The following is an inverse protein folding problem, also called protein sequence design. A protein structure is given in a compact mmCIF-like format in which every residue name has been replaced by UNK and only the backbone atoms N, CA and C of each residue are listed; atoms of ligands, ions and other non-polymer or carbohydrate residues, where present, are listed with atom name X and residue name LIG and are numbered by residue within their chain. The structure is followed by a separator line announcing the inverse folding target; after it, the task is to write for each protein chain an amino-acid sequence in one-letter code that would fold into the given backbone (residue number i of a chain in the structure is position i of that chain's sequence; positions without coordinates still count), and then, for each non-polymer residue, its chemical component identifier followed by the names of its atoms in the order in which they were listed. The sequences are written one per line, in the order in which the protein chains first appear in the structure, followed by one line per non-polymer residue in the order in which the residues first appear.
data_IF_453346199676
#
_entry.id   IF_453346199676
#
_cell.length_a   1.000
_cell.length_b   1.000
_cell.length_c   1.000
_cell.angle_alpha   90.00
_cell.angle_beta   90.00
_cell.angle_gamma   90.00
#
_symmetry.space_group_name_H-M   'P 1'
#
loop_
_entity.id
_entity.type
_entity.pdbx_description
1 polymer ?
#
# COMPACT_ATOMS: atom_id res chain seq x y z
N UNK A 1 6.83 2.05 -22.14
CA UNK A 1 7.34 2.93 -20.59
C UNK A 1 7.05 1.40 -20.13
N UNK A 2 8.32 0.98 -19.55
CA UNK A 2 8.00 0.09 -18.26
C UNK A 2 7.21 0.42 -16.82
N UNK A 3 6.09 0.14 -16.49
CA UNK A 3 5.97 0.22 -15.32
C UNK A 3 6.74 0.26 -14.23
N UNK A 4 6.20 1.13 -12.64
CA UNK A 4 6.75 1.07 -11.59
C UNK A 4 6.15 1.29 -10.88
N UNK A 5 6.16 0.00 -9.77
CA UNK A 5 5.64 0.01 -8.14
C UNK A 5 6.29 0.38 -7.60
N UNK A 6 6.00 0.90 -6.37
CA UNK A 6 7.08 1.33 -4.66
C UNK A 6 5.82 0.65 -4.34
N UNK A 7 6.75 -0.08 -2.82
CA UNK A 7 6.31 -0.95 -1.70
C UNK A 7 6.90 -0.16 -0.38
N UNK A 8 6.14 0.62 0.07
CA UNK A 8 6.66 1.14 1.52
C UNK A 8 6.54 0.34 2.60
N UNK A 9 7.88 0.16 3.23
CA UNK A 9 8.21 -0.81 4.19
C UNK A 9 8.73 -0.54 5.66
N UNK A 10 9.40 -1.33 6.47
CA UNK A 10 9.67 -0.87 7.50
C UNK A 10 9.79 -1.84 8.58
N UNK A 11 10.56 -1.93 9.53
CA UNK A 11 10.74 -3.38 10.39
C UNK A 11 9.49 -3.86 11.31
N UNK A 12 9.07 -5.00 11.25
CA UNK A 12 7.62 -5.69 11.45
C UNK A 12 6.97 -6.09 10.63
N UNK A 13 7.24 -5.25 9.43
CA UNK A 13 5.70 -5.29 8.17
C UNK A 13 5.34 -7.41 8.11
N UNK A 14 4.33 -7.27 7.61
CA UNK A 14 3.76 -8.67 7.84
C UNK A 14 4.41 -9.10 6.43
N UNK A 15 4.98 -10.19 6.73
CA UNK A 15 5.79 -10.81 5.75
C UNK A 15 5.36 -10.88 4.10
N UNK A 16 3.69 -12.03 4.81
CA UNK A 16 3.61 -12.23 3.19
C UNK A 16 2.92 -11.21 2.48
N UNK A 17 2.48 -9.90 3.15
CA UNK A 17 1.87 -8.71 2.73
C UNK A 17 3.03 -8.55 1.98
N UNK A 18 4.39 -8.25 2.06
CA UNK A 18 5.63 -7.54 1.41
C UNK A 18 5.50 -8.95 0.33
N UNK A 19 6.40 -10.17 0.51
CA UNK A 19 6.89 -10.93 -0.22
C UNK A 19 5.75 -11.21 -1.52
N UNK A 20 4.24 -11.58 -1.24
CA UNK A 20 3.78 -11.83 -2.26
C UNK A 20 3.29 -10.59 -3.37
N UNK A 21 2.94 -9.49 -3.04
CA UNK A 21 2.90 -8.41 -3.48
C UNK A 21 4.13 -8.06 -4.79
N UNK A 22 5.28 -7.92 -3.64
CA UNK A 22 6.86 -8.07 -4.73
C UNK A 22 7.11 -8.93 -5.84
N UNK A 23 7.07 -10.01 -5.57
CA UNK A 23 6.92 -10.87 -6.57
C UNK A 23 6.07 -10.74 -7.86
N UNK A 24 4.64 -10.71 -7.14
CA UNK A 24 3.50 -10.15 -8.31
C UNK A 24 2.85 -9.43 -8.73
N UNK A 25 4.23 -7.88 -8.56
CA UNK A 25 3.76 -7.37 -10.03
C UNK A 25 5.40 -7.34 -10.83
N UNK A 26 6.21 -8.24 -10.46
CA UNK A 26 7.33 -8.48 -11.76
C UNK A 26 7.09 -9.65 -12.70
N UNK A 27 6.00 -10.44 -11.85
CA UNK A 27 5.50 -11.46 -13.00
C UNK A 27 4.53 -10.97 -14.07
N UNK A 28 4.18 -9.53 -13.60
CA UNK A 28 3.29 -8.23 -14.95
C UNK A 28 4.39 -7.85 -15.25
N UNK A 29 5.65 -7.39 -14.91
CA UNK A 29 6.29 -6.69 -15.72
C UNK A 29 6.60 -5.52 -15.04
N UNK A 30 6.64 -5.25 -14.23
CA UNK A 30 7.01 -4.08 -13.31
C UNK A 30 8.20 -4.10 -12.85
N UNK A 31 9.02 -2.95 -12.90
CA UNK A 31 10.27 -2.34 -11.84
C UNK A 31 9.41 -2.05 -10.36
N UNK A 32 10.20 -3.12 -9.46
CA UNK A 32 10.34 -2.62 -8.12
C UNK A 32 11.03 -2.07 -7.49
N UNK A 33 10.25 -0.73 -6.69
CA UNK A 33 11.58 -0.56 -5.26
C UNK A 33 10.62 -0.81 -3.81
N UNK A 34 11.17 -0.69 -3.26
CA UNK A 34 11.25 -0.88 -1.87
C UNK A 34 11.81 0.10 -0.95
N UNK A 35 11.19 0.97 -0.71
CA UNK A 35 11.32 1.95 0.24
C UNK A 35 11.36 1.75 1.84
N UNK A 36 11.93 1.94 2.57
CA UNK A 36 12.89 1.63 3.73
C UNK A 36 13.46 3.15 4.47
N UNK A 37 13.13 3.66 5.19
CA UNK A 37 13.79 4.90 6.09
C UNK A 37 14.66 4.45 6.56
N UNK A 38 16.33 5.48 5.75
CA UNK A 38 17.09 5.43 6.02
C UNK A 38 17.81 4.44 4.67
N UNK A 39 17.52 3.84 3.90
CA UNK A 39 17.62 2.87 2.97
C UNK A 39 18.21 1.43 3.92
N UNK A 40 17.79 1.13 5.04
CA UNK A 40 18.87 0.33 5.91
C UNK A 40 18.09 -0.98 5.27
N UNK A 41 18.76 -1.91 5.56
CA UNK A 41 18.03 -3.28 5.59
C UNK A 41 17.24 -3.84 6.97
N UNK A 42 15.58 -4.21 6.76
CA UNK A 42 14.96 -4.35 7.83
C UNK A 42 14.51 -5.77 7.69
N UNK A 43 13.91 -6.33 9.25
CA UNK A 43 12.85 -7.42 9.33
C UNK A 43 11.54 -7.24 9.29
N UNK A 44 10.78 -8.51 8.57
CA UNK A 44 9.42 -8.28 8.77
C UNK A 44 9.09 -9.64 10.04
N UNK A 45 8.56 -9.13 10.30
CA UNK A 45 7.45 -9.75 12.17
C UNK A 45 7.68 -10.98 11.89
N UNK A 46 8.09 -11.93 11.20
CA UNK A 46 8.60 -13.31 11.25
C UNK A 46 9.88 -13.83 10.46
N UNK A 47 10.66 -12.54 10.22
CA UNK A 47 12.20 -12.62 9.78
C UNK A 47 12.62 -12.87 8.48
N UNK A 48 11.65 -12.11 7.52
CA UNK A 48 11.79 -11.96 6.02
C UNK A 48 12.69 -10.63 5.68
N UNK A 49 13.85 -10.83 4.97
CA UNK A 49 14.51 -10.02 4.86
C UNK A 49 14.24 -8.84 3.89
N UNK A 50 13.74 -7.42 3.93
CA UNK A 50 13.32 -6.59 3.32
C UNK A 50 14.75 -5.47 2.86
N UNK A 51 15.06 -5.28 1.90
CA UNK A 51 16.68 -4.78 1.59
C UNK A 51 15.78 -3.83 0.34
N UNK A 52 16.06 -2.86 0.71
CA UNK A 52 15.44 -1.58 0.07
C UNK A 52 15.97 -1.32 -1.27
N UNK A 53 15.58 -0.60 -1.97
CA UNK A 53 16.16 0.10 -3.13
C UNK A 53 16.41 1.39 -3.18
N UNK A 54 15.51 2.27 -2.25
CA UNK A 54 14.89 3.38 -1.93
C UNK A 54 15.05 4.33 -0.72
N UNK A 55 15.48 5.43 -0.49
CA UNK A 55 14.82 5.96 1.15
C UNK A 55 14.02 6.41 1.20
N UNK A 56 13.01 7.00 1.67
CA UNK A 56 11.64 7.72 1.51
C UNK A 56 11.91 9.12 1.16
N UNK A 57 12.74 10.01 1.23
CA UNK A 57 13.01 11.27 0.86
C UNK A 57 13.21 10.97 -0.80
N UNK A 58 13.88 10.13 -1.20
CA UNK A 58 14.12 9.59 -2.70
C UNK A 58 12.65 9.44 -3.50
N UNK A 59 11.54 9.17 -2.86
CA UNK A 59 10.35 9.39 -3.80
C UNK A 59 10.02 10.02 -4.39
N UNK A 60 9.47 9.86 -5.36
CA UNK A 60 8.81 10.81 -6.70
C UNK A 60 7.64 10.17 -6.91
N UNK A 61 6.41 10.98 -6.70
CA UNK A 61 4.81 10.24 -6.96
C UNK A 61 5.29 10.32 -8.67
N UNK A 62 5.52 10.84 -9.32
CA UNK A 62 5.45 10.52 -10.84
C UNK A 62 6.49 9.43 -11.42
N UNK A 63 7.17 8.78 -10.48
CA UNK A 63 7.98 7.88 -10.85
C UNK A 63 7.41 6.47 -10.53
N UNK A 64 6.19 6.16 -10.72
CA UNK A 64 5.12 5.08 -9.68
C UNK A 64 3.79 4.91 -10.58
N UNK A 65 3.34 4.16 -10.96
CA UNK A 65 2.29 3.79 -11.62
C UNK A 65 1.21 3.27 -10.21
N UNK A 66 2.25 2.20 -8.87
CA UNK A 66 1.29 1.94 -8.07
C UNK A 66 2.15 1.58 -6.98
N UNK A 67 1.37 2.00 -5.89
CA UNK A 67 2.11 1.95 -4.34
C UNK A 67 0.88 1.28 -3.70
N UNK A 68 2.12 0.35 -2.73
CA UNK A 68 1.84 -0.91 -2.06
C UNK A 68 2.39 -0.54 -0.40
N UNK A 69 0.96 -0.73 0.15
CA UNK A 69 1.10 -0.74 1.62
C UNK A 69 1.28 -2.25 2.12
N UNK A 70 1.98 -2.92 2.76
CA UNK A 70 2.20 -4.30 3.36
C UNK A 70 1.54 -3.67 4.88
N UNK A 71 0.90 -4.28 5.69
CA UNK A 71 0.32 -3.91 6.80
C UNK A 71 1.79 -4.18 7.93
N UNK A 72 1.23 -5.13 9.11
CA UNK A 72 1.68 -5.46 10.13
C UNK A 72 1.42 -4.24 11.26
N UNK A 73 1.02 -4.95 12.84
CA UNK A 73 0.13 -4.13 13.45
C UNK A 73 1.42 -3.43 13.94
N UNK A 74 2.39 -3.73 14.55
CA UNK A 74 4.04 -3.37 14.95
C UNK A 74 4.66 -2.36 14.09
N UNK A 75 4.41 -2.74 12.87
CA UNK A 75 5.49 -2.04 11.93
C UNK A 75 4.50 -0.76 12.00
N UNK A 76 3.11 -0.48 11.63
CA UNK A 76 2.52 0.88 11.98
C UNK A 76 2.28 1.69 12.76
N UNK A 77 3.20 0.83 13.99
CA UNK A 77 3.15 2.09 15.35
C UNK A 77 4.38 2.87 14.61
N UNK A 78 5.97 2.70 14.49
CA UNK A 78 6.90 3.13 13.44
C UNK A 78 6.33 4.14 12.36
N UNK A 79 5.94 3.90 11.34
CA UNK A 79 5.64 4.05 10.24
C UNK A 79 4.39 4.91 10.21
N UNK A 80 3.61 5.27 10.98
CA UNK A 80 2.70 6.69 11.08
C UNK A 80 3.17 7.93 11.68
N UNK A 81 4.37 7.65 12.05
CA UNK A 81 5.21 8.95 12.90
C UNK A 81 6.22 9.06 11.74
N UNK A 82 6.29 8.75 10.73
CA UNK A 82 6.83 9.72 9.58
C UNK A 82 6.09 10.57 9.23
N UNK A 83 6.18 11.81 9.00
CA UNK A 83 5.71 12.59 7.98
C UNK A 83 5.93 12.81 6.75
N UNK A 84 7.14 12.41 6.74
CA UNK A 84 7.51 12.31 4.56
C UNK A 84 6.98 11.38 3.66
N UNK A 85 6.86 10.07 4.93
CA UNK A 85 6.01 8.84 4.46
C UNK A 85 4.71 9.09 4.27
N UNK A 86 3.94 9.93 5.21
CA UNK A 86 2.57 9.54 5.22
C UNK A 86 2.30 11.23 4.27
N UNK A 87 3.04 12.06 4.24
CA UNK A 87 2.96 13.21 3.00
C UNK A 87 2.95 12.32 1.55
N UNK A 88 4.28 11.70 1.53
CA UNK A 88 4.07 10.70 0.29
C UNK A 88 3.00 10.07 0.00
N UNK A 89 2.30 9.50 0.47
CA UNK A 89 1.32 8.59 0.82
C UNK A 89 -0.14 9.42 0.03
N UNK A 90 -0.19 10.94 0.64
CA UNK A 90 -1.15 11.45 0.83
C UNK A 90 -1.28 12.40 -0.96
N UNK A 91 -0.02 13.18 -1.28
CA UNK A 91 0.66 13.31 -2.46
C UNK A 91 0.23 12.14 -3.35
N UNK A 92 0.32 11.21 -3.19
CA UNK A 92 -0.02 9.65 -4.16
C UNK A 92 -1.40 9.55 -4.26
N UNK A 93 -2.17 9.59 -3.59
CA UNK A 93 -3.96 9.48 -3.35
C UNK A 93 -4.37 10.82 -4.17
N UNK A 94 -3.85 11.61 -4.09
CA UNK A 94 -4.13 13.01 -4.89
C UNK A 94 -3.86 13.16 -6.32
N UNK A 95 -2.33 12.08 -6.77
CA UNK A 95 -2.74 11.71 -7.95
C UNK A 95 -3.64 11.17 -8.42
N UNK A 96 -4.76 10.85 -7.82
CA UNK A 96 -5.43 9.43 -8.65
C UNK A 96 -4.85 8.53 -8.98
N UNK A 97 -3.63 7.67 -8.66
CA UNK A 97 -2.56 6.95 -8.90
C UNK A 97 -3.43 5.40 -7.95
N UNK A 98 -3.43 4.28 -8.23
CA UNK A 98 -3.83 3.51 -7.20
C UNK A 98 -2.96 2.92 -6.15
N UNK A 99 -3.14 3.08 -5.70
CA UNK A 99 -2.91 2.29 -4.00
C UNK A 99 -3.56 1.31 -3.45
N UNK A 100 -2.50 0.09 -3.01
CA UNK A 100 -3.04 -1.05 -2.47
C UNK A 100 -2.36 -1.54 -1.56
N UNK A 101 -3.72 -1.80 -0.21
CA UNK A 101 -3.49 -1.63 1.12
C UNK A 101 -4.08 -2.44 1.40
N UNK A 102 -3.42 -3.34 2.51
CA UNK A 102 -3.76 -4.52 3.00
C UNK A 102 -3.73 -4.39 4.60
N UNK A 103 -4.78 -5.02 5.66
CA UNK A 103 -4.23 -5.54 7.07
C UNK A 103 -4.24 -3.82 7.67
N UNK A 104 -3.13 -4.04 8.32
CA UNK A 104 -3.16 -2.34 9.49
C UNK A 104 -2.18 -1.12 8.47
N UNK A 105 -2.35 -1.76 7.39
CA UNK A 105 -1.83 -0.48 6.57
C UNK A 105 -3.05 0.30 6.31
N UNK A 106 -3.93 0.18 6.22
CA UNK A 106 -5.32 1.07 6.45
C UNK A 106 -4.81 2.19 7.35
N UNK A 107 -4.48 1.93 8.40
CA UNK A 107 -3.75 3.46 9.53
C UNK A 107 -2.64 4.24 9.05
N UNK A 108 -2.18 3.79 7.68
CA UNK A 108 -1.34 4.78 6.89
C UNK A 108 -1.97 5.49 6.42
N UNK A 109 -3.29 4.48 5.77
CA UNK A 109 -4.14 5.65 5.08
C UNK A 109 -4.78 6.83 5.54
N UNK A 110 -5.12 6.92 6.88
CA UNK A 110 -6.03 7.44 7.70
C UNK A 110 -4.98 8.54 8.45
N UNK A 111 -3.91 8.12 8.81
CA UNK A 111 -2.55 8.85 8.99
C UNK A 111 -2.34 10.19 7.75
N UNK A 112 -2.60 9.62 6.41
CA UNK A 112 -2.38 10.56 5.59
C UNK A 112 -3.46 11.36 5.11
N UNK A 113 -4.98 11.16 5.73
CA UNK A 113 -6.06 11.61 5.68
C UNK A 113 -6.92 10.96 4.33
N UNK A 114 -6.53 10.42 3.95
CA UNK A 114 -6.83 9.78 2.32
C UNK A 114 -8.25 8.51 2.70
N UNK A 115 -8.99 8.48 3.57
CA UNK A 115 -10.00 7.66 3.49
C UNK A 115 -11.57 8.14 3.79
N UNK A 116 -11.20 9.49 4.26
CA UNK A 116 -12.71 10.45 4.89
C UNK A 116 -13.80 10.00 3.11
N UNK A 117 -14.91 9.59 3.69
CA UNK A 117 -15.91 9.42 2.51
C UNK A 117 -15.89 8.40 1.89
N UNK A 118 -15.18 7.08 1.86
CA UNK A 118 -14.73 6.24 1.09
C UNK A 118 -14.78 5.23 1.91
N UNK A 119 -15.16 3.78 1.05
CA UNK A 119 -15.12 2.73 1.49
C UNK A 119 -13.57 1.55 1.71
N UNK A 120 -13.50 1.34 2.86
CA UNK A 120 -12.18 1.26 3.31
C UNK A 120 -12.55 -0.45 4.35
N UNK A 121 -11.39 -1.33 3.37
CA UNK A 121 -10.98 -2.44 4.14
C UNK A 121 -10.06 -2.30 4.55
N UNK A 122 -9.68 -3.33 6.24
CA UNK A 122 -8.78 -3.05 6.62
C UNK A 122 -8.60 -4.28 8.03
N UNK A 123 -7.46 -4.69 8.05
CA UNK A 123 -7.69 -5.79 9.61
C UNK A 123 -8.72 -5.26 10.44
N UNK A 124 -9.25 -6.46 10.82
CA UNK A 124 -10.70 -6.60 11.71
C UNK A 124 -10.38 -5.71 12.65
N UNK A 125 -9.74 -5.55 13.78
CA UNK A 125 -9.02 -5.00 15.02
C UNK A 125 -9.55 -3.38 14.90
N UNK A 126 -9.00 -2.79 13.80
CA UNK A 126 -9.60 -1.70 13.64
C UNK A 126 -10.49 -1.15 12.64
N UNK A 127 -11.27 -1.70 12.57
CA UNK A 127 -12.56 -1.85 12.16
C UNK A 127 -13.11 0.12 12.45
N UNK A 128 -12.96 0.03 13.70
CA UNK A 128 -13.85 1.42 14.63
C UNK A 128 -12.71 2.66 14.39
N UNK A 129 -11.27 2.18 14.54
CA UNK A 129 -10.39 3.16 13.78
C UNK A 129 -10.77 3.96 12.02
N UNK A 130 -10.73 3.24 11.23
CA UNK A 130 -11.51 3.39 9.89
C UNK A 130 -12.45 4.10 9.65
N UNK A 131 -14.08 3.43 10.60
CA UNK A 131 -15.20 4.44 10.75
C UNK A 131 -15.16 5.48 11.21
N UNK A 132 -14.26 5.53 12.54
CA UNK A 132 -13.95 7.06 13.00
C UNK A 132 -12.98 7.91 12.18
N UNK A 133 -12.29 7.59 11.14
CA UNK A 133 -11.72 8.37 10.77
C UNK A 133 -12.74 9.02 9.30
N UNK A 134 -14.24 8.62 9.34
CA UNK A 134 -14.84 8.97 8.42
C UNK A 134 -14.97 8.03 7.11
N UNK A 135 -14.66 6.68 6.92
CA UNK A 135 -14.72 6.37 6.13
C UNK A 135 -16.15 4.99 6.72
N UNK A 136 -16.01 4.36 5.53
CA UNK A 136 -17.33 3.39 5.76
C UNK A 136 -16.40 1.62 5.38
N UNK A 137 -16.10 1.02 6.77
CA UNK A 137 -15.73 -0.30 6.77
C UNK A 137 -15.98 -1.15 5.98
N UNK A 138 -15.61 -2.02 5.36
CA UNK A 138 -15.88 -3.19 4.15
C UNK A 138 -14.98 -4.47 4.62
N UNK A 139 -16.11 -5.68 5.07
CA UNK A 139 -15.54 -6.63 5.21
C UNK A 139 -15.66 -7.55 3.89
N UNK A 140 -14.30 -7.39 3.18
CA UNK A 140 -14.59 -8.01 1.32
C UNK A 140 -13.22 -8.39 1.61
N UNK A 141 -12.76 -9.62 0.21
CA UNK A 141 -11.94 -9.83 0.05
C UNK A 141 -10.81 -8.83 -0.37
N UNK A 142 -11.23 -7.66 -1.37
CA UNK A 142 -11.04 -6.57 -2.22
C UNK A 142 -11.74 -5.85 -1.95
N UNK A 143 -11.40 -4.78 -1.64
CA UNK A 143 -12.83 -3.30 -1.63
C UNK A 143 -12.10 -2.47 -2.79
N UNK A 144 -12.60 -1.70 -3.90
CA UNK A 144 -12.16 -1.02 -4.90
C UNK A 144 -12.93 0.54 -4.40
N UNK A 145 -12.65 1.50 -3.89
CA UNK A 145 -13.50 2.99 -3.95
C UNK A 145 -12.20 3.71 -5.09
N UNK A 146 -13.01 4.40 -5.77
CA UNK A 146 -11.66 5.36 -6.72
C UNK A 146 -10.28 4.22 -6.80
N UNK A 147 -9.70 4.58 -6.31
CA UNK A 147 -7.94 4.29 -6.90
C UNK A 147 -7.41 4.00 -5.64
N UNK A 148 -8.04 3.88 -4.22
CA UNK A 148 -8.01 2.82 -3.53
C UNK A 148 -8.73 0.91 -3.36
N UNK A 149 -7.38 0.23 -3.42
CA UNK A 149 -7.43 -1.00 -3.23
C UNK A 149 -7.46 -1.63 -2.21
N UNK A 150 -8.05 -1.95 -1.06
CA UNK A 150 -8.10 -2.19 0.20
C UNK A 150 -8.09 -4.14 0.45
N UNK A 151 -7.92 -4.38 1.34
CA UNK A 151 -8.05 -5.66 1.74
C UNK A 151 -7.61 -5.89 3.61
N UNK A 152 -8.44 -6.83 4.11
CA UNK A 152 -8.61 -6.67 5.51
C UNK A 152 -7.45 -8.00 5.89
N UNK A 153 -6.89 -8.93 5.21
CA UNK A 153 -6.12 -9.83 5.97
C UNK A 153 -5.07 -10.71 4.71
N UNK A 154 -3.99 -11.14 5.11
CA UNK A 154 -3.36 -11.68 4.23
C UNK A 154 -3.52 -12.86 3.62
N UNK A 155 -4.80 -13.88 4.01
CA UNK A 155 -5.11 -14.73 3.45
C UNK A 155 -5.96 -14.77 2.14
N UNK A 156 -6.32 -12.61 1.79
CA UNK A 156 -6.93 -12.95 0.15
C UNK A 156 -5.88 -11.77 -0.07
N UNK A 157 -4.47 -12.06 -0.39
CA UNK A 157 -3.03 -11.64 -0.81
C UNK A 157 -3.70 -11.61 -2.60
N UNK A 158 -4.44 -12.74 -3.24
CA UNK A 158 -4.40 -13.04 -4.40
C UNK A 158 -5.90 -11.87 -4.74
N UNK A 159 -6.70 -11.92 -4.65
CA UNK A 159 -7.72 -11.22 -5.25
C UNK A 159 -7.38 -9.91 -4.91
N UNK A 160 -6.62 -9.21 -3.86
CA UNK A 160 -6.04 -8.15 -3.11
C UNK A 160 -5.48 -7.83 -4.96
N UNK A 161 -4.17 -8.22 -5.16
CA UNK A 161 -3.30 -7.86 -5.93
C UNK A 161 -3.73 -7.91 -7.53
N UNK A 162 -4.98 -8.78 -7.37
CA UNK A 162 -5.11 -9.12 -8.90
C UNK A 162 -6.19 -8.16 -9.17
N UNK A 163 -6.92 -7.29 -8.14
CA UNK A 163 -7.74 -5.85 -8.26
C UNK A 163 -6.56 -4.57 -8.10
N UNK A 164 -6.26 -5.12 -7.99
CA UNK A 164 -5.21 -3.92 -7.62
C UNK A 164 -4.85 -3.27 -9.06
N UNK A 165 -3.94 -4.38 -9.86
CA UNK A 165 -3.30 -4.35 -10.74
C UNK A 165 -4.73 -4.27 -12.21
N UNK A 166 -5.73 -4.69 -11.85
CA UNK A 166 -6.81 -4.35 -12.64
C UNK A 166 -6.83 -3.19 -12.86
N UNK A 167 -7.31 -2.41 -11.22
CA UNK A 167 -7.53 -0.70 -11.77
C UNK A 167 -6.30 0.07 -12.45
N UNK A 168 -5.47 -0.32 -11.90
CA UNK A 168 -3.65 0.19 -13.32
C UNK A 168 -3.95 0.17 -14.64
N UNK A 169 -4.70 -1.10 -15.01
CA UNK A 169 -4.63 -1.29 -16.33
C UNK A 169 -5.92 -0.34 -17.09
N UNK A 170 -6.93 -0.18 -15.88
CA UNK A 170 -8.23 0.53 -16.25
C UNK A 170 -7.74 2.00 -16.66
N UNK A 171 -7.22 2.90 -15.52
CA UNK A 171 -6.47 3.92 -15.94
C UNK A 171 -5.60 4.19 -16.87
N UNK A 172 -4.98 3.53 -16.84
CA UNK A 172 -4.02 3.03 -18.18
C UNK A 172 -4.30 3.62 -19.60
N UNK A 173 -5.65 2.49 -19.97
CA UNK A 173 -6.17 3.08 -21.30
C UNK A 173 -7.02 3.95 -21.51
N UNK A 174 -7.71 4.53 -19.95
CA UNK A 174 -8.65 5.89 -19.99
C UNK A 174 -7.16 6.79 -20.41
N UNK A 175 -6.35 7.02 -19.66
CA UNK A 175 -5.19 8.19 -20.18
C UNK A 175 -4.75 8.55 -21.74
N UNK A 176 -4.85 7.04 -22.30
CA UNK A 176 -4.77 6.83 -23.65
C UNK A 176 -5.69 7.29 -24.87
N UNK A 177 -7.42 7.23 -24.40
CA UNK A 177 -8.13 8.22 -25.49
C UNK A 177 -8.17 9.60 -25.33
#
# INVERSE_FOLDING_TARGET
MTRKAVILAGKFIQDHEYVYPFYRVQEEGYEVDVAVRGKEQVLGAIGVKIVPTKDIPELRVEDYDLLILPGGAKAMEYMRQDEELLKFIADFNASGKVIASICHAAQLLISARAVKGRKVSGYYSIKDDINNAGAVYVDAPAVVDGNLVTSPHYKHLGPWMKEALAQVEKRTHAVSR
#
